data_IF_186283998408
#
_entry.id   IF_186283998408
#
_cell.length_a   1.000
_cell.length_b   1.000
_cell.length_c   1.000
_cell.angle_alpha   90.00
_cell.angle_beta   90.00
_cell.angle_gamma   90.00
#
_symmetry.space_group_name_H-M   'P 1'
#
loop_
_entity.id
_entity.type
_entity.pdbx_description
1 polymer ?
#
# COMPACT_ATOMS: atom_id res chain seq x y z
N UNK A 1 4.55 22.27 73.19
CA UNK A 1 3.43 22.07 72.58
C UNK A 1 3.59 21.65 71.01
N UNK A 2 4.55 20.34 70.76
CA UNK A 2 3.91 19.16 70.44
C UNK A 2 2.83 20.12 68.66
N UNK A 3 3.47 19.63 67.63
CA UNK A 3 3.24 18.61 66.80
C UNK A 3 4.57 18.74 65.76
N UNK A 4 5.08 17.23 65.65
CA UNK A 4 5.75 16.75 64.79
C UNK A 4 4.59 16.39 63.38
N UNK A 5 5.39 16.89 62.38
CA UNK A 5 4.95 15.69 61.39
C UNK A 5 6.04 15.47 60.41
N UNK A 6 6.22 14.15 60.69
CA UNK A 6 7.38 13.37 59.70
C UNK A 6 6.66 13.69 58.46
N UNK A 7 7.28 13.79 57.25
CA UNK A 7 7.57 13.75 55.87
C UNK A 7 8.42 12.92 55.58
N UNK A 8 8.19 11.17 55.60
CA UNK A 8 9.48 10.41 55.24
C UNK A 8 10.31 10.61 54.07
N UNK A 9 11.42 10.61 54.04
CA UNK A 9 12.21 10.51 52.99
C UNK A 9 12.19 9.48 51.83
N UNK A 10 11.58 9.93 50.67
CA UNK A 10 12.11 8.93 49.36
C UNK A 10 12.35 9.81 48.26
N UNK A 11 13.44 9.32 47.61
CA UNK A 11 13.90 10.11 46.12
C UNK A 11 13.47 11.19 45.28
N UNK A 12 14.60 11.83 45.60
CA UNK A 12 15.20 12.94 44.54
C UNK A 12 14.65 12.03 42.84
N UNK A 13 13.52 12.21 42.44
CA UNK A 13 13.44 11.82 40.97
C UNK A 13 13.88 13.38 40.25
N UNK A 14 15.10 14.05 40.05
CA UNK A 14 15.75 14.86 38.96
C UNK A 14 14.26 15.05 37.74
N UNK A 15 13.43 15.79 37.56
CA UNK A 15 12.95 16.14 36.23
C UNK A 15 13.97 16.85 35.17
N UNK A 16 14.22 15.58 34.48
CA UNK A 16 15.43 16.29 33.53
C UNK A 16 14.53 16.53 32.72
N UNK A 17 14.25 18.12 32.79
CA UNK A 17 14.21 18.56 31.17
C UNK A 17 14.67 18.28 29.57
N UNK A 18 13.88 17.21 29.00
CA UNK A 18 14.12 16.75 28.08
C UNK A 18 13.72 18.13 27.20
N UNK A 19 14.80 18.54 26.04
CA UNK A 19 14.17 19.35 25.91
C UNK A 19 13.06 18.61 24.66
N UNK A 20 12.13 19.09 24.27
CA UNK A 20 10.78 19.29 23.32
C UNK A 20 11.69 19.28 21.74
N UNK A 21 11.63 17.98 21.26
CA UNK A 21 12.07 17.71 20.05
C UNK A 21 11.43 19.05 19.07
N UNK A 22 11.85 19.33 18.16
CA UNK A 22 11.22 20.84 17.29
C UNK A 22 10.25 19.74 16.49
N UNK A 23 8.99 20.43 16.49
CA UNK A 23 7.83 19.77 16.04
C UNK A 23 8.00 19.55 14.27
N UNK A 24 8.48 18.05 14.45
CA UNK A 24 8.18 17.02 12.86
C UNK A 24 7.08 17.42 12.22
N UNK A 25 7.00 18.27 11.54
CA UNK A 25 5.71 18.33 10.61
C UNK A 25 5.00 17.43 10.56
N UNK A 26 3.79 17.10 10.52
CA UNK A 26 3.16 15.85 10.88
C UNK A 26 3.33 15.29 8.94
N UNK A 27 3.81 14.05 8.86
CA UNK A 27 4.10 13.78 7.98
C UNK A 27 2.67 13.58 6.68
N UNK A 28 2.60 13.91 5.63
CA UNK A 28 1.45 14.77 4.83
C UNK A 28 1.02 13.51 4.43
N UNK A 29 -0.36 13.14 4.63
CA UNK A 29 -1.02 12.34 4.86
C UNK A 29 -1.06 11.62 3.27
N UNK A 30 -0.87 10.53 2.77
CA UNK A 30 -0.97 10.25 1.57
C UNK A 30 -1.77 10.10 0.62
N UNK A 31 -1.51 10.19 -0.48
CA UNK A 31 -2.97 10.37 -1.63
C UNK A 31 -3.58 9.10 -2.02
N UNK A 32 -3.31 7.78 -1.37
CA UNK A 32 -3.95 7.34 -1.56
C UNK A 32 -3.34 5.70 -0.01
N UNK A 33 -4.36 5.16 -0.04
CA UNK A 33 -4.70 4.00 1.50
C UNK A 33 -3.71 2.87 0.18
N UNK A 34 -3.19 2.12 1.38
CA UNK A 34 -1.80 1.18 0.94
C UNK A 34 -1.71 -0.11 2.04
N UNK A 35 -1.51 -0.97 1.68
CA UNK A 35 -0.90 -1.93 2.58
C UNK A 35 0.96 -2.25 2.56
N UNK A 36 1.43 -1.74 3.07
CA UNK A 36 3.08 -1.54 2.74
C UNK A 36 3.54 -2.86 2.73
N UNK A 37 4.85 -3.20 2.18
CA UNK A 37 5.31 -4.74 2.29
C UNK A 37 7.05 -4.80 2.37
N UNK A 38 7.67 -5.61 3.08
CA UNK A 38 8.69 -5.47 2.99
C UNK A 38 9.80 -5.65 1.89
N UNK A 39 9.98 -4.51 0.93
CA UNK A 39 10.29 -4.64 -0.43
C UNK A 39 11.65 -5.81 -0.50
N UNK A 40 12.72 -6.28 0.57
CA UNK A 40 13.46 -7.29 -0.09
C UNK A 40 13.07 -7.91 -0.69
N UNK A 41 11.89 -9.00 -0.03
CA UNK A 41 11.30 -10.20 -0.85
C UNK A 41 11.18 -9.76 -2.56
N UNK A 42 10.52 -9.07 -2.57
CA UNK A 42 10.12 -8.36 -4.17
C UNK A 42 10.92 -8.01 -5.10
N UNK A 43 12.22 -7.50 -4.45
CA UNK A 43 13.11 -7.23 -5.59
C UNK A 43 14.11 -8.69 -5.60
N UNK A 44 14.29 -9.64 -4.75
CA UNK A 44 14.77 -11.11 -5.54
C UNK A 44 14.13 -11.50 -6.78
N UNK A 45 12.63 -11.34 -6.74
CA UNK A 45 11.40 -11.68 -7.63
C UNK A 45 11.85 -10.79 -9.17
N UNK A 46 12.06 -9.58 -8.76
CA UNK A 46 12.20 -8.48 -9.50
C UNK A 46 13.60 -9.31 -10.41
N UNK A 47 14.92 -9.09 -9.63
CA UNK A 47 15.82 -9.53 -10.26
C UNK A 47 15.88 -10.77 -11.65
N UNK A 48 15.06 -11.54 -10.76
CA UNK A 48 14.42 -12.93 -12.06
C UNK A 48 14.06 -12.38 -12.98
N UNK A 49 13.29 -11.72 -12.86
CA UNK A 49 12.32 -11.09 -14.08
C UNK A 49 13.24 -10.14 -14.92
N UNK A 50 13.75 -9.66 -14.83
CA UNK A 50 15.00 -8.89 -15.13
C UNK A 50 16.12 -9.79 -15.86
N UNK A 51 16.41 -10.77 -15.21
CA UNK A 51 17.31 -11.64 -15.89
C UNK A 51 16.45 -12.46 -16.58
N UNK A 52 15.56 -12.83 -16.68
CA UNK A 52 14.91 -13.95 -17.73
C UNK A 52 14.68 -13.15 -18.81
N UNK A 53 13.97 -11.48 -18.84
CA UNK A 53 13.60 -10.36 -19.32
C UNK A 53 14.78 -10.08 -20.39
N UNK A 54 16.61 -10.43 -20.07
CA UNK A 54 17.39 -9.67 -20.51
C UNK A 54 17.61 -8.39 -20.46
N UNK A 55 16.63 -7.78 -20.05
CA UNK A 55 16.72 -6.33 -19.58
C UNK A 55 16.69 -5.84 -18.20
N UNK A 56 17.00 -4.48 -17.85
CA UNK A 56 16.75 -4.06 -16.29
C UNK A 56 15.31 -3.23 -16.19
N UNK A 57 13.90 -3.41 -15.70
CA UNK A 57 12.76 -2.48 -15.72
C UNK A 57 13.11 -1.63 -14.71
N UNK A 58 12.34 -0.84 -14.98
CA UNK A 58 12.52 0.36 -13.45
C UNK A 58 11.29 -0.33 -13.06
N UNK A 59 11.93 0.56 -11.85
CA UNK A 59 10.93 0.20 -10.14
C UNK A 59 10.99 1.54 -9.46
N UNK A 60 10.19 1.32 -8.22
CA UNK A 60 10.29 2.39 -7.62
C UNK A 60 11.07 2.17 -6.00
N UNK A 61 11.47 0.60 -6.00
CA UNK A 61 11.94 0.53 -4.32
C UNK A 61 11.24 0.37 -3.53
N UNK A 62 9.66 -0.08 -3.50
CA UNK A 62 8.77 -0.08 -2.93
C UNK A 62 7.70 -1.45 -3.17
N UNK A 63 6.79 -1.98 -2.00
CA UNK A 63 6.46 -3.08 -2.44
C UNK A 63 5.02 -2.55 -1.39
N UNK A 64 4.13 -2.51 -1.95
CA UNK A 64 2.69 -2.19 -1.57
C UNK A 64 1.33 -2.85 -2.40
N UNK A 65 0.35 -3.15 -1.73
CA UNK A 65 -1.14 -3.53 -2.46
C UNK A 65 -1.87 -1.90 -2.28
N UNK A 66 -2.16 -1.77 -3.49
CA UNK A 66 -3.13 -0.74 -3.09
C UNK A 66 -4.54 -0.80 -2.37
N UNK A 67 -4.99 -0.14 -1.47
CA UNK A 67 -6.36 -0.39 -0.63
C UNK A 67 -7.27 0.30 -1.39
N UNK A 68 -6.54 1.56 -1.24
CA UNK A 68 -7.64 2.88 -2.39
C UNK A 68 -6.94 3.81 -2.99
N UNK A 69 -6.90 3.66 -4.33
CA UNK A 69 -6.47 4.50 -5.51
C UNK A 69 -6.24 6.01 -5.19
N UNK A 70 -5.54 6.58 -5.59
CA UNK A 70 -6.24 8.36 -5.60
C UNK A 70 -7.35 8.93 -5.91
N UNK A 71 -8.12 8.70 -7.07
CA UNK A 71 -9.15 8.87 -7.35
C UNK A 71 -10.44 8.41 -6.62
N UNK A 72 -9.97 6.99 -6.21
CA UNK A 72 -11.44 6.40 -5.28
C UNK A 72 -11.32 6.98 -3.53
N UNK A 73 -9.71 7.41 -3.08
CA UNK A 73 -9.93 8.14 -1.75
C UNK A 73 -10.10 9.65 -1.92
N UNK A 74 -10.09 10.60 -2.89
CA UNK A 74 -10.39 11.50 -3.70
C UNK A 74 -12.24 11.66 -3.27
N UNK A 75 -12.61 10.54 -3.87
CA UNK A 75 -14.04 10.36 -4.32
C UNK A 75 -14.63 10.35 -2.72
N UNK A 76 -14.19 9.27 -1.82
CA UNK A 76 -14.51 8.55 -0.32
C UNK A 76 -14.63 10.16 0.37
N UNK A 77 -13.23 10.91 -0.17
CA UNK A 77 -13.76 11.88 1.24
C UNK A 77 -13.56 13.52 0.89
N UNK A 78 -15.04 13.19 -0.09
CA UNK A 78 -16.01 14.15 0.13
C UNK A 78 -16.78 14.12 1.28
N UNK A 79 -17.00 13.01 1.91
CA UNK A 79 -17.55 12.95 3.28
C UNK A 79 -17.07 12.61 4.15
N UNK A 80 -15.48 12.74 4.48
CA UNK A 80 -14.72 12.46 5.60
C UNK A 80 -13.30 13.13 4.92
N UNK A 81 -12.58 12.84 6.58
CA UNK A 81 -10.88 13.09 5.92
C UNK A 81 -10.10 12.18 5.27
N UNK A 82 -9.05 12.27 4.81
CA UNK A 82 -7.98 11.27 4.42
C UNK A 82 -7.44 10.66 5.24
N UNK A 83 -7.21 11.45 6.74
CA UNK A 83 -6.58 10.69 8.00
C UNK A 83 -7.60 9.83 8.69
N UNK A 84 -9.05 9.89 8.59
CA UNK A 84 -9.92 9.22 9.18
C UNK A 84 -9.22 7.46 8.25
N UNK A 85 -9.86 7.73 7.04
CA UNK A 85 -9.89 6.81 6.39
C UNK A 85 -8.46 5.99 6.56
N UNK A 86 -6.87 6.60 6.75
CA UNK A 86 -6.02 6.14 7.11
C UNK A 86 -5.40 5.18 8.51
N UNK A 87 -6.44 6.43 8.89
CA UNK A 87 -7.24 5.42 11.14
C UNK A 87 -7.63 4.41 10.95
N UNK A 88 -8.81 4.23 9.75
CA UNK A 88 -9.84 2.98 9.76
C UNK A 88 -8.75 1.66 9.46
N UNK A 89 -8.01 2.14 8.08
CA UNK A 89 -7.13 1.41 7.77
C UNK A 89 -6.09 0.50 8.69
N UNK A 90 -5.39 1.74 9.40
CA UNK A 90 -4.31 1.05 10.02
C UNK A 90 -5.51 0.41 11.46
N UNK A 91 -6.17 0.31 12.00
CA UNK A 91 -7.32 -0.19 12.99
C UNK A 91 -7.62 -1.84 12.22
N UNK A 92 -8.16 -1.86 11.11
CA UNK A 92 -8.48 -3.12 10.00
C UNK A 92 -7.19 -3.99 9.72
N UNK A 93 -6.07 -3.41 8.94
CA UNK A 93 -5.38 -4.12 8.30
C UNK A 93 -5.04 -4.89 9.10
N UNK A 94 -4.76 -6.35 7.83
CA UNK A 94 -4.45 -7.62 8.11
C UNK A 94 -3.09 -8.16 7.32
N UNK A 95 -2.18 -8.36 7.93
CA UNK A 95 -1.21 -8.61 6.70
C UNK A 95 -1.28 -9.81 6.06
N UNK A 96 -3.12 -10.20 5.55
CA UNK A 96 -2.93 -11.30 5.12
C UNK A 96 -3.51 -11.13 3.55
N UNK A 97 -3.05 -12.08 2.34
CA UNK A 97 -3.57 -12.07 1.20
C UNK A 97 -2.28 -13.54 0.56
N UNK A 98 -2.85 -13.67 -0.50
CA UNK A 98 -2.02 -14.77 -0.95
C UNK A 98 -1.41 -14.38 -2.46
N UNK A 99 -0.06 -14.53 -2.45
CA UNK A 99 0.37 -14.21 -4.57
C UNK A 99 -0.36 -15.86 -4.92
N UNK A 100 -1.03 -15.07 -5.92
CA UNK A 100 -1.68 -16.09 -6.57
C UNK A 100 -0.53 -16.52 -8.07
N UNK A 101 -0.17 -15.31 -9.13
CA UNK A 101 0.73 -15.60 -10.26
C UNK A 101 1.25 -14.45 -10.17
N UNK A 102 2.79 -14.42 -11.19
CA UNK A 102 3.41 -13.62 -11.62
C UNK A 102 2.45 -13.33 -13.01
N UNK A 103 2.16 -11.54 -13.07
CA UNK A 103 0.90 -11.31 -14.28
C UNK A 103 1.92 -10.21 -15.08
N UNK A 104 1.81 -9.85 -16.38
CA UNK A 104 2.02 -8.86 -16.96
C UNK A 104 0.81 -7.95 -18.02
N UNK A 105 0.75 -7.30 -17.80
CA UNK A 105 0.51 -6.27 -17.99
C UNK A 105 1.17 -5.23 -19.62
N UNK A 106 0.54 -5.27 -20.47
CA UNK A 106 1.43 -4.14 -21.64
C UNK A 106 -0.23 -3.32 -22.85
N UNK A 107 0.43 -2.54 -23.11
CA UNK A 107 -0.51 -1.80 -24.21
C UNK A 107 0.64 -1.21 -25.45
N UNK A 108 0.33 -0.85 -26.54
CA UNK A 108 1.01 -0.08 -27.48
C UNK A 108 0.24 0.97 -27.92
N UNK A 109 1.83 2.07 -27.60
CA UNK A 109 1.74 3.45 -27.57
C UNK A 109 2.91 3.94 -28.66
N UNK A 110 2.17 4.69 -29.60
CA UNK A 110 3.47 5.05 -30.63
C UNK A 110 4.14 4.58 -31.29
N UNK A 111 3.77 3.06 -31.73
CA UNK A 111 4.20 2.10 -32.39
C UNK A 111 5.13 1.25 -30.89
N UNK A 112 5.55 1.50 -29.61
CA UNK A 112 5.95 0.94 -28.95
C UNK A 112 5.57 0.00 -27.88
N UNK A 113 5.77 -1.03 -27.40
CA UNK A 113 4.91 -1.94 -26.25
C UNK A 113 5.88 -1.05 -25.39
N UNK A 114 4.94 -0.86 -24.66
CA UNK A 114 4.83 -0.92 -23.05
C UNK A 114 4.41 -2.02 -21.90
N UNK A 115 5.42 -2.59 -20.88
CA UNK A 115 5.04 -3.06 -20.07
C UNK A 115 4.87 -3.15 -18.88
N UNK A 116 3.83 -3.28 -17.89
CA UNK A 116 4.14 -3.65 -16.43
C UNK A 116 4.13 -5.22 -16.32
N UNK A 117 5.05 -5.10 -14.89
CA UNK A 117 4.97 -6.55 -14.10
C UNK A 117 4.33 -6.67 -13.01
N UNK A 118 3.95 -7.54 -12.39
CA UNK A 118 3.15 -7.20 -10.97
C UNK A 118 2.71 -8.58 -10.40
N UNK A 119 3.13 -8.71 -8.76
CA UNK A 119 2.35 -10.27 -8.66
C UNK A 119 1.04 -9.69 -8.22
N UNK A 120 0.07 -10.71 -8.93
CA UNK A 120 -1.46 -11.10 -8.73
C UNK A 120 -1.44 -11.56 -7.25
N UNK A 121 -2.31 -10.68 -6.37
CA UNK A 121 -2.33 -11.59 -4.97
C UNK A 121 -3.71 -11.45 -5.14
N UNK A 122 -4.59 -12.64 -3.89
CA UNK A 122 -5.53 -12.83 -3.18
C UNK A 122 -5.60 -11.81 -1.88
N UNK A 123 -6.76 -11.00 -1.93
CA UNK A 123 -6.27 -10.15 -0.52
C UNK A 123 -8.03 -10.20 -0.19
N UNK A 124 -8.59 -11.05 0.23
CA UNK A 124 -10.09 -10.65 0.79
C UNK A 124 -10.46 -10.03 1.68
N UNK A 125 -9.58 -9.66 3.03
CA UNK A 125 -9.87 -8.68 4.04
C UNK A 125 -9.95 -7.43 2.93
N UNK A 126 -8.41 -6.74 2.43
CA UNK A 126 -8.72 -5.50 1.74
C UNK A 126 -9.78 -5.57 1.08
N UNK A 127 -10.85 -6.75 0.11
CA UNK A 127 -11.93 -6.23 -0.56
C UNK A 127 -12.99 -5.80 0.02
N UNK A 128 -12.95 -6.67 1.86
CA UNK A 128 -14.05 -6.38 3.10
C UNK A 128 -13.86 -4.90 3.45
N UNK A 129 -12.31 -4.46 3.49
CA UNK A 129 -12.50 -3.38 4.04
C UNK A 129 -12.99 -2.09 2.69
N UNK A 130 -12.72 -2.24 1.61
CA UNK A 130 -13.39 -1.61 0.57
C UNK A 130 -15.10 -1.09 0.66
N UNK A 131 -15.60 -2.75 0.91
CA UNK A 131 -16.83 -2.83 0.76
C UNK A 131 -17.39 -2.01 2.22
N UNK A 132 -16.49 -1.76 3.41
CA UNK A 132 -16.62 -1.35 4.58
C UNK A 132 -16.81 -0.23 4.13
N UNK A 133 -15.98 0.50 3.72
CA UNK A 133 -15.66 1.85 3.04
C UNK A 133 -17.03 2.56 2.63
N UNK A 134 -17.06 1.70 1.39
CA UNK A 134 -18.04 2.33 0.39
C UNK A 134 -19.06 2.36 1.22
N UNK A 135 -20.29 1.48 2.09
CA UNK A 135 -21.19 1.44 2.77
C UNK A 135 -21.25 2.08 4.05
N UNK A 136 -19.98 2.64 4.71
CA UNK A 136 -20.22 3.25 5.41
C UNK A 136 -20.13 5.33 5.39
N UNK A 137 -19.59 5.41 4.35
CA UNK A 137 -19.55 6.64 3.80
C UNK A 137 -20.45 6.65 2.79
N UNK A 138 -21.33 5.76 2.10
CA UNK A 138 -22.30 6.03 1.48
C UNK A 138 -22.32 6.63 -0.23
N UNK A 139 -20.83 6.12 -0.44
CA UNK A 139 -19.85 6.86 -1.69
C UNK A 139 -20.37 6.41 -3.21
N UNK A 140 -21.39 7.06 -3.44
CA UNK A 140 -21.78 6.91 -5.20
C UNK A 140 -21.15 6.35 -6.35
N UNK A 141 -19.86 6.84 -6.61
CA UNK A 141 -18.89 6.71 -7.16
C UNK A 141 -17.83 5.83 -7.12
N UNK A 142 -17.87 5.04 -6.30
CA UNK A 142 -16.91 3.75 -5.72
C UNK A 142 -17.03 2.85 -5.77
N UNK A 143 -16.87 1.79 -7.05
CA UNK A 143 -17.65 0.46 -6.57
C UNK A 143 -16.07 -0.41 -6.07
N UNK A 144 -16.75 -0.96 -4.93
CA UNK A 144 -15.55 -1.64 -4.06
C UNK A 144 -15.22 -3.02 -5.03
N UNK A 145 -15.72 -3.91 -5.65
CA UNK A 145 -15.73 -4.94 -6.63
C UNK A 145 -14.76 -4.55 -7.42
N UNK A 146 -14.41 -3.38 -7.88
CA UNK A 146 -13.77 -3.23 -8.78
C UNK A 146 -12.55 -3.17 -8.62
N UNK A 147 -11.79 -4.26 -8.14
CA UNK A 147 -10.78 -4.29 -7.41
C UNK A 147 -9.67 -5.60 -7.84
N UNK A 148 -8.66 -5.21 -8.15
CA UNK A 148 -6.91 -5.55 -8.80
C UNK A 148 -6.22 -6.34 -7.82
N UNK A 149 -6.22 -6.58 -6.72
CA UNK A 149 -4.91 -6.66 -5.83
C UNK A 149 -3.74 -7.02 -6.28
N UNK A 150 -2.80 -5.93 -6.45
CA UNK A 150 -1.76 -6.50 -6.96
C UNK A 150 -0.43 -6.11 -6.54
N UNK A 151 0.84 -6.42 -6.72
CA UNK A 151 2.31 -5.80 -5.96
C UNK A 151 3.20 -5.35 -7.12
N UNK A 152 2.79 -3.91 -7.63
CA UNK A 152 4.15 -3.87 -9.22
C UNK A 152 5.65 -3.87 -8.77
N UNK A 153 5.98 -4.86 -9.53
CA UNK A 153 7.15 -5.35 -9.49
C UNK A 153 8.25 -4.28 -10.24
N UNK A 154 7.77 -3.96 -11.29
CA UNK A 154 8.54 -3.00 -12.80
C UNK A 154 8.03 -2.89 -13.85
N UNK A 155 8.45 -2.27 -14.54
CA UNK A 155 7.98 -1.84 -16.28
C UNK A 155 8.90 -1.21 -16.52
N UNK A 156 8.77 -0.91 -18.16
CA UNK A 156 9.69 -0.49 -19.35
C UNK A 156 9.66 0.36 -18.81
N UNK A 157 8.86 1.31 -18.77
CA UNK A 157 8.73 3.26 -18.71
C UNK A 157 8.18 3.35 -18.18
N UNK A 158 6.65 3.04 -17.82
CA UNK A 158 5.74 3.39 -16.80
C UNK A 158 5.21 2.12 -16.22
N UNK A 159 4.57 2.48 -14.79
CA UNK A 159 3.44 1.47 -14.38
C UNK A 159 2.04 1.91 -15.47
N UNK A 160 1.49 0.77 -15.57
CA UNK A 160 -0.24 0.47 -16.41
C UNK A 160 -0.86 0.45 -15.48
N UNK A 161 -2.10 1.34 -15.95
CA UNK A 161 -3.59 0.96 -14.51
C UNK A 161 -4.40 0.60 -15.38
N UNK A 162 -5.33 0.94 -14.81
CA UNK A 162 -6.45 -0.12 -15.22
C UNK A 162 -7.58 1.00 -16.19
N UNK A 163 -7.20 2.37 -16.53
CA UNK A 163 -7.77 3.52 -16.96
C UNK A 163 -7.08 3.45 -18.42
N UNK A 164 -6.08 2.41 -18.72
CA UNK A 164 -5.33 2.10 -19.82
C UNK A 164 -5.75 1.18 -20.08
N UNK A 165 -6.70 0.54 -19.98
CA UNK A 165 -6.87 -1.26 -20.09
C UNK A 165 -6.05 -1.93 -19.63
N UNK A 166 -5.45 -1.80 -18.87
CA UNK A 166 -4.57 -2.91 -18.14
C UNK A 166 -5.12 -3.94 -16.74
N UNK A 167 -5.72 -4.91 -17.33
CA UNK A 167 -6.47 -5.61 -16.04
C UNK A 167 -5.75 -6.02 -15.41
N UNK A 168 -5.71 -6.51 -14.45
CA UNK A 168 -3.88 -6.92 -12.99
C UNK A 168 -5.16 -8.14 -12.26
N UNK A 169 -5.34 -9.03 -13.13
CA UNK A 169 -5.94 -10.10 -12.42
C UNK A 169 -5.07 -11.73 -13.21
N UNK A 170 -6.00 -12.89 -12.80
CA UNK A 170 -5.17 -14.13 -12.85
C UNK A 170 -4.99 -14.43 -14.50
N UNK A 171 -5.95 -13.85 -14.79
CA UNK A 171 -6.16 -14.07 -16.84
C UNK A 171 -4.43 -13.71 -17.39
N UNK A 172 -4.10 -12.05 -16.78
CA UNK A 172 -2.62 -11.37 -17.09
C UNK A 172 -1.93 -12.33 -16.42
N UNK A 173 -2.09 -13.79 -16.25
CA UNK A 173 -0.46 -14.28 -15.64
C UNK A 173 -0.30 -15.13 -16.81
N UNK A 174 1.34 -14.85 -17.65
CA UNK A 174 1.49 -15.53 -18.52
C UNK A 174 2.51 -17.03 -17.87
N UNK A 175 2.00 -18.21 -18.82
CA UNK A 175 2.74 -19.85 -18.15
C UNK A 175 3.82 -19.91 -18.16
N UNK A 176 4.71 -19.02 -18.85
CA UNK A 176 6.29 -18.90 -18.98
C UNK A 176 7.01 -17.84 -17.91
N UNK A 177 6.48 -16.77 -17.24
CA UNK A 177 6.99 -16.22 -15.82
C UNK A 177 6.55 -17.21 -14.50
N UNK A 178 5.94 -18.42 -14.63
CA UNK A 178 5.35 -18.43 -13.33
C UNK A 178 6.44 -18.85 -12.37
N UNK A 179 7.19 -20.04 -13.42
CA UNK A 179 8.56 -20.52 -12.32
C UNK A 179 9.46 -19.82 -11.62
N UNK A 180 9.17 -18.10 -11.68
CA UNK A 180 10.04 -17.02 -11.23
C UNK A 180 9.26 -16.95 -9.73
N UNK A 181 8.16 -16.77 -9.63
CA UNK A 181 7.62 -16.77 -8.92
C UNK A 181 7.52 -17.32 -7.16
#
# INVERSE_FOLDING_TARGET
MKRILLCLSFFVVSCQNQPLLPNKKPASVKSYVSLDLEYPEYQQTLNKLDAFLGTKLINRSEAHITVLTPPELKNITANTSPETIHQEWEEWKTKSFKKVCLGEGSITEKNKVLKTYYIVVDAPEILAFRKYIKTKYAVKNFDADIFYPHITLGFTERDLHYEQGVIKDPKSCPEKLQHLL
#
